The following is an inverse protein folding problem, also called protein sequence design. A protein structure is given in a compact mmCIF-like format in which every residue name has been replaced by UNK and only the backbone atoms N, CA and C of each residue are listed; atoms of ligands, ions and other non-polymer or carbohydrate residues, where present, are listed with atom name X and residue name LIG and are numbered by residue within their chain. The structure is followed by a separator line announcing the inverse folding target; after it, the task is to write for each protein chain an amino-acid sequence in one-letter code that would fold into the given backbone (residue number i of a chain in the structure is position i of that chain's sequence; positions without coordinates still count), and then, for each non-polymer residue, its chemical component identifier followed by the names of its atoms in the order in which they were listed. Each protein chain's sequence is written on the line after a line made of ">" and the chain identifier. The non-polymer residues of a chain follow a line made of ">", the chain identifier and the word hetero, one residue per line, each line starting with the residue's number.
data_IF_201688690336
#
_entry.id   IF_201688690336
#
_cell.length_a   1.000
_cell.length_b   1.000
_cell.length_c   1.000
_cell.angle_alpha   90.00
_cell.angle_beta   90.00
_cell.angle_gamma   90.00
#
_symmetry.space_group_name_H-M   'P 1'
#
loop_
_entity.id
_entity.type
_entity.pdbx_description
1 polymer ?
#
# COMPACT_ATOMS: atom_id res chain seq x y z
N UNK A 1 24.12 -18.46 0.65
CA UNK A 1 23.54 -17.49 1.64
C UNK A 1 23.71 -15.99 1.31
N UNK A 2 25.53 -15.81 1.70
CA UNK A 2 25.76 -14.19 1.91
C UNK A 2 25.97 -13.95 0.32
N UNK A 3 26.29 -14.86 -1.11
CA UNK A 3 26.05 -14.60 -2.47
C UNK A 3 24.14 -14.44 -2.74
N UNK A 4 23.84 -14.83 -2.16
CA UNK A 4 22.46 -14.33 -2.69
C UNK A 4 21.57 -12.81 -2.09
N UNK A 5 22.18 -12.70 -0.73
CA UNK A 5 22.16 -11.30 0.31
C UNK A 5 22.51 -10.28 -0.60
N UNK A 6 23.86 -10.48 -1.27
CA UNK A 6 24.45 -9.49 -1.98
C UNK A 6 23.85 -9.37 -3.39
N UNK A 7 23.28 -10.43 -3.77
CA UNK A 7 22.66 -9.74 -5.07
C UNK A 7 21.31 -9.07 -5.03
N UNK A 8 20.39 -8.98 -3.86
CA UNK A 8 19.49 -8.90 -3.31
C UNK A 8 19.68 -7.33 -3.21
N UNK A 9 20.49 -7.28 -2.21
CA UNK A 9 21.01 -5.64 -1.93
C UNK A 9 21.69 -5.12 -2.97
N UNK A 10 22.29 -5.67 -3.88
CA UNK A 10 22.48 -4.89 -4.84
C UNK A 10 21.79 -4.21 -6.27
N UNK A 11 20.89 -5.65 -6.16
CA UNK A 11 19.61 -5.38 -6.83
C UNK A 11 18.26 -4.09 -6.29
N UNK A 12 17.94 -4.10 -5.46
CA UNK A 12 17.48 -2.89 -4.58
C UNK A 12 17.96 -1.39 -4.52
N UNK A 13 19.58 -2.00 -4.82
CA UNK A 13 20.24 -0.24 -4.46
C UNK A 13 20.31 0.12 -6.01
N UNK A 14 19.74 -0.60 -6.93
CA UNK A 14 20.07 -0.53 -8.47
C UNK A 14 17.92 0.47 -8.80
N UNK A 15 17.10 0.14 -8.49
CA UNK A 15 16.12 0.04 -8.16
C UNK A 15 15.09 1.55 -7.18
N UNK A 16 16.25 1.69 -6.43
CA UNK A 16 16.28 2.77 -5.15
C UNK A 16 15.56 4.10 -5.97
N UNK A 17 15.86 4.69 -7.05
CA UNK A 17 15.13 5.54 -7.70
C UNK A 17 13.44 5.16 -8.18
N UNK A 18 12.92 3.62 -8.72
CA UNK A 18 12.08 3.44 -9.06
C UNK A 18 11.19 3.20 -7.91
N UNK A 19 11.42 2.74 -6.92
CA UNK A 19 10.79 2.45 -5.20
C UNK A 19 10.13 4.16 -4.49
N UNK A 20 11.57 4.78 -4.40
CA UNK A 20 11.65 6.04 -4.16
C UNK A 20 10.15 6.90 -4.98
N UNK A 21 10.15 7.05 -6.35
CA UNK A 21 9.35 7.80 -7.19
C UNK A 21 7.59 6.98 -6.78
N UNK A 22 7.76 5.41 -7.04
CA UNK A 22 6.99 4.71 -6.59
C UNK A 22 6.10 5.55 -5.39
N UNK A 23 6.93 5.26 -4.23
CA UNK A 23 6.21 5.98 -2.85
C UNK A 23 5.35 7.39 -3.06
N UNK A 24 6.74 8.11 -3.37
CA UNK A 24 6.54 9.69 -3.85
C UNK A 24 4.78 9.96 -4.20
N UNK A 25 4.64 9.05 -5.16
CA UNK A 25 3.47 8.97 -6.16
C UNK A 25 1.93 8.81 -5.20
N UNK A 26 1.97 7.62 -4.58
CA UNK A 26 1.28 6.94 -3.61
C UNK A 26 1.16 7.73 -2.55
N UNK A 27 2.41 8.57 -1.92
CA UNK A 27 2.21 9.89 -1.17
C UNK A 27 1.20 11.45 -1.38
N UNK A 28 1.36 11.70 -2.69
CA UNK A 28 0.39 12.47 -3.47
C UNK A 28 -0.52 12.33 -4.29
N UNK A 29 -1.18 11.36 -3.56
CA UNK A 29 -2.45 11.10 -3.55
C UNK A 29 -3.12 10.95 -2.37
N UNK A 30 -4.11 12.43 -1.95
CA UNK A 30 -4.66 12.18 -1.03
C UNK A 30 -5.52 10.58 -0.41
N UNK A 31 -5.63 10.39 1.09
CA UNK A 31 -6.51 8.83 0.68
C UNK A 31 -7.03 9.13 2.58
N UNK A 32 -7.42 9.97 2.73
CA UNK A 32 -7.95 10.44 4.56
C UNK A 32 -9.08 9.21 4.13
N UNK A 33 -9.03 8.88 6.07
CA UNK A 33 -10.29 7.87 6.29
C UNK A 33 -11.74 8.26 5.21
N UNK A 34 -11.67 7.50 4.93
CA UNK A 34 -13.36 7.78 3.95
C UNK A 34 -13.28 8.37 2.33
N UNK A 35 -12.22 8.62 2.04
CA UNK A 35 -11.28 9.23 0.65
C UNK A 35 -10.21 8.71 0.29
N UNK A 36 -10.31 7.23 0.48
CA UNK A 36 -9.13 6.12 0.05
C UNK A 36 -9.59 5.60 -1.92
N UNK A 37 -10.27 6.32 -2.48
CA UNK A 37 -10.70 5.51 -3.77
C UNK A 37 -9.74 5.86 -4.92
N UNK A 38 -9.09 6.63 -4.56
CA UNK A 38 -8.16 6.76 -5.87
C UNK A 38 -6.86 6.64 -5.32
N UNK A 39 -6.43 6.20 -4.43
CA UNK A 39 -5.03 5.26 -4.14
C UNK A 39 -5.44 3.65 -3.93
N UNK A 40 -6.68 3.13 -3.68
CA UNK A 40 -7.06 2.29 -4.49
C UNK A 40 -6.91 1.18 -5.80
N UNK A 41 -7.68 2.49 -6.88
CA UNK A 41 -7.20 2.65 -7.76
C UNK A 41 -6.06 2.54 -9.22
N UNK A 42 -5.41 3.50 -7.74
CA UNK A 42 -3.31 3.09 -8.45
C UNK A 42 -2.98 2.33 -7.95
N UNK A 43 -3.38 1.41 -6.76
CA UNK A 43 -2.63 0.28 -6.49
C UNK A 43 -3.45 -0.82 -7.52
N UNK A 44 -4.48 -1.18 -7.48
CA UNK A 44 -5.06 -1.55 -8.93
C UNK A 44 -4.90 -1.60 -10.03
N UNK A 45 -4.03 -1.11 -10.51
CA UNK A 45 -3.77 -0.68 -11.69
C UNK A 45 -2.25 -0.56 -11.47
N UNK A 46 -1.11 -0.77 -10.04
CA UNK A 46 0.09 -1.19 -9.99
C UNK A 46 0.02 -2.66 -9.85
N UNK A 47 -0.92 -3.33 -9.44
CA UNK A 47 -0.95 -4.91 -9.64
C UNK A 47 -1.07 -5.56 -11.03
N UNK A 48 -1.92 -4.88 -11.68
CA UNK A 48 -1.77 -5.07 -12.60
C UNK A 48 -0.62 -4.84 -13.96
N UNK A 49 -0.48 -3.85 -13.72
CA UNK A 49 1.05 -3.80 -14.55
C UNK A 49 2.01 -4.81 -13.80
N UNK A 50 2.10 -5.60 -12.68
CA UNK A 50 2.74 -6.11 -12.44
C UNK A 50 2.64 -7.74 -12.80
N UNK A 51 1.39 -7.76 -13.52
CA UNK A 51 1.13 -9.29 -14.48
C UNK A 51 0.72 -10.21 -12.87
N UNK A 52 -0.12 -9.17 -11.93
CA UNK A 52 -0.84 -10.32 -10.45
C UNK A 52 -2.44 -10.77 -10.84
N UNK A 53 -2.88 -11.15 -10.91
CA UNK A 53 -4.54 -11.56 -10.65
C UNK A 53 -5.07 -10.58 -9.46
N UNK A 54 -5.56 -9.75 -10.08
CA UNK A 54 -5.74 -8.80 -9.14
C UNK A 54 -7.83 -8.86 -9.21
N UNK A 55 -7.49 -8.94 -7.45
CA UNK A 55 -9.59 -8.58 -6.92
C UNK A 55 -9.87 -7.49 -6.64
N UNK A 56 -10.76 -6.79 -6.15
CA UNK A 56 -11.07 -5.58 -5.81
C UNK A 56 -13.00 -5.74 -5.46
N UNK A 57 -13.45 -5.42 -3.89
CA UNK A 57 -14.48 -5.46 -3.64
C UNK A 57 -14.77 -4.23 -3.02
N UNK A 58 -15.75 -3.98 -2.37
CA UNK A 58 -16.61 -3.33 -1.12
C UNK A 58 -16.73 -4.41 0.21
N UNK A 59 -16.33 -3.84 1.25
CA UNK A 59 -17.01 -4.90 2.40
C UNK A 59 -18.03 -4.80 2.64
N UNK A 60 -19.10 -6.04 2.23
CA UNK A 60 -20.75 -6.30 2.38
C UNK A 60 -20.89 -5.96 4.12
N UNK A 61 -21.57 -4.81 4.20
CA UNK A 61 -21.59 -4.50 5.66
C UNK A 61 -22.61 -5.76 6.59
N UNK A 62 -23.83 -6.05 5.81
CA UNK A 62 -25.09 -7.52 5.89
C UNK A 62 -23.99 -8.65 6.56
N UNK A 63 -23.01 -8.77 5.80
CA UNK A 63 -21.88 -10.44 6.03
C UNK A 63 -21.02 -9.62 6.70
N UNK A 64 -20.84 -8.63 6.99
CA UNK A 64 -19.71 -8.52 8.51
C UNK A 64 -20.60 -8.52 9.76
N UNK A 65 -21.76 -7.96 9.62
CA UNK A 65 -22.80 -7.75 11.12
C UNK A 65 -22.44 -9.27 11.37
N UNK A 66 -23.01 -10.24 10.61
CA UNK A 66 -23.26 -11.85 10.85
C UNK A 66 -21.57 -11.85 11.89
N UNK A 67 -20.43 -11.47 11.41
CA UNK A 67 -19.47 -12.09 12.26
C UNK A 67 -19.51 -11.65 14.16
N UNK A 68 -19.12 -12.68 14.76
CA UNK A 68 -19.28 -12.26 16.34
C UNK A 68 -18.32 -10.88 16.54
N UNK A 69 -17.03 -11.15 16.05
CA UNK A 69 -16.38 -10.00 16.32
C UNK A 69 -16.30 -8.50 15.28
N UNK A 70 -17.07 -8.53 14.66
CA UNK A 70 -18.11 -7.51 14.18
C UNK A 70 -18.27 -6.32 15.08
N UNK A 71 -17.68 -5.20 15.04
CA UNK A 71 -18.73 -3.91 15.90
C UNK A 71 -18.37 -2.60 15.01
N UNK A 72 -19.53 -1.55 14.99
CA UNK A 72 -19.21 -0.45 14.54
C UNK A 72 -17.97 1.06 14.68
N UNK A 73 -16.81 0.57 14.39
CA UNK A 73 -16.38 1.93 14.63
C UNK A 73 -16.88 3.15 14.41
N UNK A 74 -15.79 3.99 14.67
CA UNK A 74 -16.58 5.65 14.64
C UNK A 74 -16.34 6.05 13.08
N UNK A 75 -15.34 6.08 12.17
CA UNK A 75 -14.72 5.63 10.65
C UNK A 75 -16.25 4.65 10.40
N UNK A 76 -16.59 3.62 10.60
CA UNK A 76 -17.67 2.87 9.66
C UNK A 76 -19.16 4.05 9.88
N UNK A 77 -19.24 4.74 11.32
CA UNK A 77 -20.53 5.30 11.80
C UNK A 77 -20.47 6.69 10.96
N UNK A 78 -19.42 7.06 10.52
CA UNK A 78 -19.09 8.15 9.41
C UNK A 78 -19.05 8.22 7.90
N UNK A 79 -18.45 7.11 7.76
CA UNK A 79 -18.24 7.21 6.40
C UNK A 79 -18.45 6.15 5.64
N UNK A 80 -19.72 4.79 6.10
CA UNK A 80 -19.42 3.41 5.82
C UNK A 80 -18.52 2.86 4.82
N UNK A 81 -18.60 2.47 3.98
CA UNK A 81 -17.85 1.54 2.96
C UNK A 81 -18.07 1.11 1.50
N UNK A 82 -18.88 2.54 1.59
CA UNK A 82 -19.32 2.50 -0.29
C UNK A 82 -18.16 3.59 -0.33
N UNK A 83 -17.75 3.81 -1.92
CA UNK A 83 -16.53 3.47 -2.43
C UNK A 83 -15.28 3.58 -2.07
N UNK A 84 -15.36 2.85 -0.91
CA UNK A 84 -13.98 2.24 -0.20
C UNK A 84 -13.28 0.62 -0.18
N UNK A 85 -13.06 0.11 -1.61
CA UNK A 85 -12.91 -0.86 -2.13
C UNK A 85 -11.57 -1.88 -1.45
N UNK A 86 -11.10 -2.71 -1.30
CA UNK A 86 -9.86 -3.75 -0.78
C UNK A 86 -9.98 -4.26 -2.47
N UNK A 87 -8.34 -3.76 -2.37
CA UNK A 87 -8.00 -4.17 -3.61
C UNK A 87 -6.63 -5.55 -2.83
N UNK A 88 -6.67 -6.63 -3.67
CA UNK A 88 -5.45 -7.63 -3.80
C UNK A 88 -4.95 -7.97 -4.94
N UNK A 89 -3.84 -8.06 -4.73
CA UNK A 89 -2.69 -8.77 -5.95
C UNK A 89 -2.52 -9.92 -5.62
N UNK A 90 -2.36 -11.17 -6.22
CA UNK A 90 -2.29 -12.65 -5.95
C UNK A 90 -1.05 -13.02 -7.08
N UNK A 91 -0.22 -13.32 -6.64
CA UNK A 91 0.82 -13.91 -7.38
C UNK A 91 0.78 -15.46 -7.45
N UNK A 92 0.70 -16.61 -8.29
CA UNK A 92 0.46 -17.81 -7.83
C UNK A 92 2.19 -18.27 -8.15
N UNK A 93 2.05 -19.19 -7.11
CA UNK A 93 3.92 -20.03 -6.69
C UNK A 93 3.62 -21.02 -7.54
N UNK A 94 4.63 -22.19 -7.95
CA UNK A 94 4.59 -23.40 -7.89
C UNK A 94 3.91 -24.26 -7.45
N UNK A 95 3.24 -24.12 -6.19
CA UNK A 95 2.63 -25.14 -5.81
C UNK A 95 3.00 -26.14 -5.07
N UNK A 96 2.35 -26.59 -3.79
CA UNK A 96 3.13 -27.78 -2.76
C UNK A 96 3.68 -26.91 -1.39
N UNK A 97 3.86 -25.55 -1.46
CA UNK A 97 4.68 -24.63 -0.62
C UNK A 97 3.79 -24.12 0.37
N UNK A 98 4.07 -23.33 1.38
CA UNK A 98 3.40 -22.20 2.05
C UNK A 98 3.31 -21.16 0.91
N UNK A 99 1.82 -20.52 1.66
CA UNK A 99 0.96 -19.04 1.02
C UNK A 99 2.28 -17.87 2.17
N UNK A 100 2.14 -16.94 1.60
CA UNK A 100 2.25 -16.08 2.52
C UNK A 100 1.02 -14.16 2.21
N UNK A 101 0.48 -13.59 3.24
CA UNK A 101 -0.43 -13.00 2.94
C UNK A 101 0.57 -11.09 3.03
N UNK A 102 0.58 -10.65 2.80
CA UNK A 102 1.23 -9.20 2.75
C UNK A 102 0.09 -7.92 2.89
N UNK A 103 -0.03 -7.58 4.21
CA UNK A 103 -0.81 -6.78 4.34
C UNK A 103 -0.71 -5.39 4.69
N UNK A 104 -1.48 -4.12 4.40
CA UNK A 104 -0.96 -3.38 4.74
C UNK A 104 -2.50 -2.16 4.47
N UNK A 105 -2.84 -1.01 4.96
CA UNK A 105 -3.67 -0.14 5.00
C UNK A 105 -3.25 1.26 4.44
N UNK A 106 -4.05 1.45 3.43
CA UNK A 106 -3.69 2.62 2.77
C UNK A 106 -4.62 3.88 3.01
N UNK A 107 -5.36 4.12 3.83
CA UNK A 107 -6.04 5.42 4.13
C UNK A 107 -4.79 5.91 5.69
N UNK A 108 -5.01 7.49 5.84
CA UNK A 108 -4.33 7.85 6.26
C UNK A 108 -5.34 9.12 7.19
N UNK A 109 -4.81 9.85 8.56
CA UNK A 109 -5.37 10.04 8.97
C UNK A 109 -5.37 11.82 8.97
N UNK A 110 -6.11 12.84 8.90
CA UNK A 110 -6.12 14.16 8.52
C UNK A 110 -4.81 14.60 8.85
N UNK A 111 -4.35 15.47 7.82
CA UNK A 111 -3.47 16.31 7.58
C UNK A 111 -3.46 17.37 8.74
N UNK A 112 -4.82 17.98 8.95
CA UNK A 112 -4.83 19.26 9.88
C UNK A 112 -4.53 19.37 11.18
N UNK A 113 -4.04 20.45 11.37
CA UNK A 113 -3.99 21.47 10.73
C UNK A 113 -3.00 21.80 9.59
N UNK A 114 -2.94 22.06 8.19
CA UNK A 114 -1.96 22.51 7.72
C UNK A 114 -1.30 23.42 7.94
N UNK A 115 -1.17 24.09 8.84
CA UNK A 115 -0.19 25.76 9.48
C UNK A 115 0.88 24.79 10.02
N UNK A 116 0.58 23.79 10.25
CA UNK A 116 1.56 22.90 11.06
C UNK A 116 2.71 22.31 10.17
N UNK A 117 2.64 21.67 9.20
CA UNK A 117 3.29 21.20 7.97
C UNK A 117 4.20 22.25 7.37
N UNK A 118 5.62 22.17 7.97
CA UNK A 118 6.49 22.82 7.34
C UNK A 118 6.81 22.10 5.63
N UNK A 119 6.66 21.29 5.59
CA UNK A 119 6.42 20.74 3.93
C UNK A 119 5.03 20.06 3.17
N UNK A 120 4.39 20.71 2.35
CA UNK A 120 3.01 20.62 2.31
C UNK A 120 2.29 19.16 2.30
N UNK A 121 1.53 18.70 3.17
CA UNK A 121 1.50 16.73 3.57
C UNK A 121 1.30 16.06 2.30
N UNK A 122 0.62 16.52 1.42
CA UNK A 122 0.89 15.25 -0.23
C UNK A 122 1.99 16.25 -1.36
N UNK A 123 2.90 16.38 -0.75
CA UNK A 123 4.04 17.01 -1.74
C UNK A 123 4.74 15.17 -2.03
N UNK A 124 5.33 14.80 -1.03
CA UNK A 124 6.10 13.38 -1.84
C UNK A 124 7.70 14.49 -1.72
N UNK A 125 7.88 15.37 -1.37
CA UNK A 125 9.01 15.88 -1.03
C UNK A 125 10.06 15.23 -0.31
N UNK A 126 11.49 15.51 -1.08
CA UNK A 126 12.44 14.73 -0.57
C UNK A 126 13.58 16.04 0.10
N UNK A 127 13.54 15.44 1.30
CA UNK A 127 15.43 16.61 1.92
C UNK A 127 15.82 15.87 2.64
N UNK A 128 17.33 15.82 2.50
CA UNK A 128 17.99 15.60 2.83
C UNK A 128 17.84 14.04 3.65
N UNK A 129 17.29 12.88 2.24
CA UNK A 129 17.61 11.96 2.12
C UNK A 129 16.15 11.62 2.92
N UNK A 130 14.85 12.28 3.30
CA UNK A 130 14.07 11.83 4.12
C UNK A 130 12.76 12.65 3.10
N UNK A 131 11.73 11.68 2.89
CA UNK A 131 10.51 11.57 2.09
C UNK A 131 9.61 12.28 3.29
N UNK A 132 8.59 13.56 2.94
CA UNK A 132 8.08 14.13 3.67
C UNK A 132 6.61 13.83 3.15
N UNK A 133 5.77 13.42 4.33
CA UNK A 133 3.93 13.59 3.56
C UNK A 133 3.43 12.62 4.49
N UNK A 134 1.92 13.06 4.78
CA UNK A 134 1.12 12.51 5.30
C UNK A 134 0.67 10.61 4.79
N UNK A 135 1.31 9.76 5.66
CA UNK A 135 1.06 8.31 5.51
C UNK A 135 2.56 8.00 4.81
N UNK A 136 3.90 8.56 4.72
CA UNK A 136 4.89 8.80 3.87
C UNK A 136 5.32 7.21 5.19
N UNK A 137 4.99 6.95 6.15
CA UNK A 137 5.57 6.57 7.67
C UNK A 137 4.53 5.17 7.93
N UNK A 138 3.09 5.65 8.30
CA UNK A 138 2.17 4.97 8.65
C UNK A 138 0.79 5.22 7.51
N UNK A 139 1.08 4.12 6.72
CA UNK A 139 1.64 3.04 6.24
C UNK A 139 2.22 2.93 4.48
N UNK A 140 1.78 3.87 3.42
CA UNK A 140 2.43 4.02 2.02
C UNK A 140 3.85 3.83 2.08
N UNK A 141 4.72 3.83 3.42
CA UNK A 141 5.97 3.23 3.21
C UNK A 141 6.27 1.65 3.27
N UNK A 142 5.38 1.08 4.13
CA UNK A 142 5.35 -0.02 4.11
C UNK A 142 4.60 -1.04 3.12
N UNK A 143 3.35 -0.29 2.33
CA UNK A 143 2.87 -0.63 1.08
C UNK A 143 3.84 -0.84 0.14
N UNK A 144 4.88 0.29 0.13
CA UNK A 144 5.53 0.12 -1.00
C UNK A 144 6.63 -0.99 -0.77
N UNK A 145 7.55 -1.27 0.45
CA UNK A 145 8.25 -2.37 0.54
C UNK A 145 7.20 -3.34 0.56
N UNK A 146 5.95 -3.75 1.02
CA UNK A 146 5.01 -5.10 0.04
C UNK A 146 5.69 -5.25 -0.98
N UNK A 147 5.30 -4.17 -2.19
CA UNK A 147 4.81 -4.19 -3.53
C UNK A 147 6.36 -4.45 -4.18
N UNK A 148 7.75 -4.20 -3.19
CA UNK A 148 8.69 -4.62 -3.88
C UNK A 148 9.40 -5.83 -4.06
N UNK A 149 9.01 -6.72 -2.40
CA UNK A 149 9.04 -7.57 -1.91
C UNK A 149 8.23 -8.90 -3.14
N UNK A 150 6.76 -8.45 -3.40
CA UNK A 150 6.12 -9.46 -4.92
C UNK A 150 6.88 -9.18 -5.82
N UNK A 151 7.15 -7.88 -6.27
CA UNK A 151 8.08 -7.99 -7.70
C UNK A 151 8.88 -8.63 -7.95
N UNK A 152 9.81 -9.01 -6.48
CA UNK A 152 11.07 -9.35 -6.87
C UNK A 152 10.95 -11.06 -6.75
N UNK A 153 10.41 -11.34 -5.85
CA UNK A 153 9.72 -13.52 -5.77
C UNK A 153 9.30 -13.31 -7.40
N UNK A 154 8.61 -12.38 -8.34
CA UNK A 154 8.04 -12.67 -9.37
C UNK A 154 9.60 -13.03 -10.23
N UNK A 155 10.07 -12.65 -10.19
CA UNK A 155 11.40 -12.23 -10.98
C UNK A 155 12.63 -13.06 -10.82
N UNK A 156 12.54 -13.23 -9.37
CA UNK A 156 13.63 -14.64 -9.38
C UNK A 156 12.98 -15.74 -8.84
N UNK A 157 12.01 -16.15 -8.76
CA UNK A 157 11.26 -17.33 -8.65
C UNK A 157 11.67 -18.70 -7.64
N UNK A 158 12.25 -17.86 -6.55
CA UNK A 158 12.66 -18.57 -5.26
C UNK A 158 11.61 -19.04 -4.76
#
# INVERSE_FOLDING_TARGET
>A
MKIVEEKILGYLDSKRDEIIDFLRKLVRIPSVVGEELEAQKFMYRTFRDMDLEVDTWEPDVNELRKHPAFFETTSFRKYGYKNRPNVIGKLRGGGGGSSIFLCGHIDVVSPEPISDWTYPPWSGGIVNGKMYGRGAADQKGGICINDLCVKEHSRFRI
#
